data_IF_773516291858
#
_entry.id   IF_773516291858
#
_cell.length_a   1.000
_cell.length_b   1.000
_cell.length_c   1.000
_cell.angle_alpha   90.00
_cell.angle_beta   90.00
_cell.angle_gamma   90.00
#
_symmetry.space_group_name_H-M   'P 1'
#
loop_
_entity.id
_entity.type
_entity.pdbx_description
1 polymer ?
#
# COMPACT_ATOMS: atom_id res chain seq x y z
N UNK A 1 -14.07 -14.37 8.86
CA UNK A 1 -12.90 -14.04 8.70
C UNK A 1 -12.55 -12.03 9.16
N UNK A 2 -13.60 -12.29 10.46
CA UNK A 2 -13.75 -10.79 10.57
C UNK A 2 -13.47 -10.24 12.08
N UNK A 3 -13.23 -11.52 13.23
CA UNK A 3 -13.04 -11.00 14.59
C UNK A 3 -11.65 -10.12 14.68
N UNK A 4 -10.62 -10.51 14.12
CA UNK A 4 -9.43 -9.76 14.28
C UNK A 4 -9.43 -8.62 13.47
N UNK A 5 -9.30 -8.36 12.46
CA UNK A 5 -9.94 -7.44 11.37
C UNK A 5 -10.07 -6.15 12.81
N UNK A 6 -11.41 -6.82 13.18
CA UNK A 6 -11.95 -5.44 14.14
C UNK A 6 -11.42 -5.43 15.35
N UNK A 7 -10.33 -6.23 16.10
CA UNK A 7 -9.45 -6.30 17.08
C UNK A 7 -8.46 -5.92 16.84
N UNK A 8 -7.77 -5.47 16.14
CA UNK A 8 -6.29 -5.15 15.64
C UNK A 8 -7.52 -3.42 15.44
N UNK A 9 -7.93 -3.08 14.50
CA UNK A 9 -8.39 -2.05 14.17
C UNK A 9 -9.14 -0.92 15.58
N UNK A 10 -9.27 -1.85 16.51
CA UNK A 10 -9.94 -0.92 17.96
C UNK A 10 -8.75 -0.73 18.47
N UNK A 11 -7.56 -1.08 18.18
CA UNK A 11 -5.96 -0.89 18.96
C UNK A 11 -5.30 0.22 18.35
N UNK A 12 -5.60 0.50 16.93
CA UNK A 12 -5.51 1.54 16.04
C UNK A 12 -6.17 2.78 16.53
N UNK A 13 -7.59 2.35 16.46
CA UNK A 13 -7.97 3.68 16.93
C UNK A 13 -7.67 4.55 18.18
N UNK A 14 -7.24 3.60 19.12
CA UNK A 14 -6.96 3.86 20.62
C UNK A 14 -5.71 4.95 20.23
N UNK A 15 -4.82 5.18 19.41
CA UNK A 15 -3.39 5.07 19.47
C UNK A 15 -3.81 6.62 18.17
N UNK A 16 -4.48 6.51 17.22
CA UNK A 16 -4.72 7.18 16.37
C UNK A 16 -5.98 7.61 16.17
N UNK A 17 -6.70 8.87 16.36
CA UNK A 17 -8.13 8.91 16.43
C UNK A 17 -8.43 9.34 15.19
N UNK A 18 -7.92 9.71 13.94
CA UNK A 18 -7.83 9.30 12.24
C UNK A 18 -8.35 7.92 12.64
N UNK A 19 -9.37 7.51 11.89
CA UNK A 19 -9.99 5.99 12.03
C UNK A 19 -9.39 5.43 10.72
N UNK A 20 -9.60 4.21 10.49
CA UNK A 20 -9.48 3.08 9.64
C UNK A 20 -8.93 3.55 8.12
N UNK A 21 -9.87 4.61 8.03
CA UNK A 21 -9.53 5.53 6.51
C UNK A 21 -8.14 5.94 6.45
N UNK A 22 -7.04 6.41 7.20
CA UNK A 22 -5.40 7.05 6.95
C UNK A 22 -4.78 5.42 6.66
N UNK A 23 -5.14 4.14 7.15
CA UNK A 23 -3.84 3.21 6.37
C UNK A 23 -4.66 2.56 5.18
N UNK A 24 -6.25 2.53 4.98
CA UNK A 24 -6.22 2.87 3.58
C UNK A 24 -5.79 3.51 2.51
N UNK A 25 -6.04 4.80 3.07
CA UNK A 25 -5.25 6.12 2.36
C UNK A 25 -4.22 5.67 1.89
N UNK A 26 -3.12 4.98 2.73
CA UNK A 26 -1.64 4.96 2.11
C UNK A 26 -1.35 3.75 1.46
N UNK A 27 -2.58 2.51 1.57
CA UNK A 27 -2.51 1.39 1.09
C UNK A 27 -2.90 2.21 -0.45
N UNK A 28 -3.62 2.92 -0.50
CA UNK A 28 -4.29 3.08 -2.02
C UNK A 28 -3.28 4.24 -2.66
N UNK A 29 -1.95 5.09 -2.08
CA UNK A 29 -1.25 5.90 -2.19
C UNK A 29 -1.37 7.36 -2.59
N UNK A 30 -2.76 7.48 -1.27
CA UNK A 30 -3.87 9.00 -1.17
C UNK A 30 -3.32 9.51 0.32
N UNK A 31 -1.62 9.29 0.66
CA UNK A 31 -1.30 10.13 2.11
C UNK A 31 -0.06 10.73 1.70
N UNK A 32 -0.74 12.19 1.90
CA UNK A 32 0.98 13.44 1.70
C UNK A 32 2.31 12.54 2.28
N UNK A 33 3.72 13.42 1.90
CA UNK A 33 4.70 12.51 2.24
C UNK A 33 4.78 12.45 3.70
N UNK A 34 4.57 13.41 4.32
CA UNK A 34 4.80 13.25 6.29
C UNK A 34 4.17 12.39 6.83
N UNK A 35 2.71 11.57 6.25
CA UNK A 35 1.85 10.48 6.60
C UNK A 35 2.41 9.38 6.63
N UNK A 36 2.82 9.39 4.86
CA UNK A 36 3.26 8.16 4.44
C UNK A 36 4.47 7.75 5.14
N UNK A 37 5.73 8.71 5.70
CA UNK A 37 6.78 8.55 6.30
C UNK A 37 6.41 8.28 8.06
N UNK A 38 5.53 8.85 8.09
CA UNK A 38 4.90 8.25 9.69
C UNK A 38 4.58 6.95 9.97
N UNK A 39 3.22 6.35 8.82
CA UNK A 39 3.10 5.45 8.52
C UNK A 39 4.37 3.86 8.78
N UNK A 40 5.17 4.51 7.22
CA UNK A 40 5.83 3.24 6.92
C UNK A 40 7.04 3.05 8.09
N UNK A 41 7.24 4.44 9.28
CA UNK A 41 7.98 4.31 10.42
C UNK A 41 7.30 3.11 11.72
N UNK A 42 5.79 3.28 11.41
CA UNK A 42 4.98 2.38 12.26
C UNK A 42 5.19 0.92 11.83
N UNK A 43 5.31 0.41 10.54
CA UNK A 43 4.71 -0.93 9.95
C UNK A 43 6.54 -1.20 10.27
N UNK A 44 7.55 -0.85 10.15
CA UNK A 44 8.54 -0.94 10.89
C UNK A 44 8.91 -1.80 11.98
N UNK A 45 8.33 -1.05 12.75
CA UNK A 45 7.41 -1.36 14.48
C UNK A 45 7.08 -1.79 15.24
N UNK A 46 6.17 -2.36 14.01
CA UNK A 46 4.95 -3.08 14.21
C UNK A 46 4.25 -4.39 13.23
N UNK A 47 4.64 -5.52 13.99
CA UNK A 47 4.52 -6.49 13.11
C UNK A 47 2.82 -7.24 12.39
N UNK A 48 2.31 -6.75 14.01
CA UNK A 48 0.40 -6.63 13.57
C UNK A 48 -0.04 -6.11 12.48
N UNK A 49 0.69 -4.69 12.38
CA UNK A 49 0.60 -3.67 11.28
C UNK A 49 0.73 -4.13 10.02
N UNK A 50 2.23 -4.65 10.10
CA UNK A 50 3.14 -4.88 8.66
C UNK A 50 1.82 -5.83 8.21
N UNK A 51 1.61 -6.98 9.16
CA UNK A 51 0.11 -8.00 8.13
C UNK A 51 -0.64 -7.36 7.85
N UNK A 52 -1.61 -6.55 8.54
CA UNK A 52 -2.56 -5.67 8.09
C UNK A 52 -2.31 -4.63 7.13
N UNK A 53 -1.32 -4.38 6.81
CA UNK A 53 -0.95 -3.26 5.19
C UNK A 53 -1.13 -4.51 4.43
N UNK A 54 -0.04 -5.49 4.59
CA UNK A 54 -0.38 -6.36 3.42
C UNK A 54 -1.82 -7.36 3.14
N UNK A 55 -2.49 -7.36 3.80
CA UNK A 55 -3.91 -8.24 3.73
C UNK A 55 -4.51 -6.58 2.81
N UNK A 56 -4.34 -5.51 3.20
CA UNK A 56 -5.09 -4.28 2.70
C UNK A 56 -4.64 -4.35 1.08
N UNK A 57 -3.28 -4.45 1.07
CA UNK A 57 -2.05 -4.26 -0.34
C UNK A 57 -3.11 -5.20 -1.25
N UNK A 58 -3.27 -6.63 -0.60
CA UNK A 58 -3.65 -7.27 -1.20
C UNK A 58 -5.23 -8.02 -1.77
N UNK A 59 -5.86 -6.63 -1.17
CA UNK A 59 -7.39 -6.67 -1.51
C UNK A 59 -7.69 -5.31 -2.50
N UNK A 60 -7.08 -4.47 -2.04
CA UNK A 60 -6.63 -3.48 -2.96
C UNK A 60 -6.13 -3.71 -4.19
N UNK A 61 -5.29 -4.42 -4.52
CA UNK A 61 -4.83 -5.11 -5.98
C UNK A 61 -5.89 -6.36 -6.76
N UNK A 62 -6.83 -6.90 -5.98
CA UNK A 62 -7.87 -7.40 -6.71
C UNK A 62 -8.90 -6.48 -6.78
N UNK A 63 -9.04 -5.33 -5.88
CA UNK A 63 -10.36 -4.77 -6.77
C UNK A 63 -9.71 -4.08 -7.74
N UNK A 64 -8.35 -2.96 -7.70
CA UNK A 64 -8.15 -2.40 -9.07
C UNK A 64 -8.10 -3.66 -10.68
N UNK A 65 -7.56 -4.87 -10.18
CA UNK A 65 -7.83 -5.92 -11.35
C UNK A 65 -9.51 -5.97 -12.25
N UNK A 66 -10.25 -5.41 -10.91
CA UNK A 66 -11.66 -5.53 -11.26
C UNK A 66 -11.73 -4.34 -11.85
N UNK A 67 -11.29 -3.28 -11.25
CA UNK A 67 -11.47 -1.96 -12.32
C UNK A 67 -11.15 -1.71 -13.65
N UNK A 68 -9.98 -2.35 -13.49
CA UNK A 68 -9.10 -2.07 -14.73
C UNK A 68 -9.95 -3.65 -15.94
N UNK A 69 -9.93 -4.34 -15.51
CA UNK A 69 -10.70 -5.32 -16.17
C UNK A 69 -12.59 -4.94 -17.43
N UNK A 70 -12.80 -3.73 -16.46
CA UNK A 70 -13.73 -2.75 -16.68
C UNK A 70 -13.96 -1.88 -17.75
N UNK A 71 -12.47 -1.19 -17.70
CA UNK A 71 -11.82 -0.63 -18.58
C UNK A 71 -11.15 -0.52 -19.54
N UNK A 72 -12.14 -1.31 -20.83
CA UNK A 72 -11.49 -1.76 -22.08
C UNK A 72 -10.10 -0.93 -23.17
N UNK A 73 -9.33 -0.23 -22.14
CA UNK A 73 -8.80 0.99 -22.95
C UNK A 73 -6.96 0.29 -22.79
N UNK A 74 -6.44 0.15 -24.19
CA UNK A 74 -5.16 -0.15 -24.42
C UNK A 74 -4.22 0.70 -23.57
N UNK A 75 -3.06 0.23 -22.77
CA UNK A 75 -2.18 0.99 -22.64
C UNK A 75 -1.45 1.71 -23.57
N UNK A 76 -0.99 2.36 -23.71
CA UNK A 76 -0.07 2.73 -24.67
C UNK A 76 1.20 2.76 -24.53
N UNK A 77 1.93 1.86 -25.72
CA UNK A 77 3.37 1.30 -25.59
C UNK A 77 4.44 2.32 -24.93
N UNK A 78 4.24 3.23 -24.70
CA UNK A 78 5.40 4.17 -24.74
C UNK A 78 5.11 4.55 -23.13
N UNK A 79 3.94 4.12 -22.33
CA UNK A 79 4.05 4.20 -20.90
C UNK A 79 4.61 2.91 -20.23
N UNK A 80 4.15 1.79 -21.33
CA UNK A 80 4.90 0.68 -20.60
C UNK A 80 6.65 0.21 -20.44
N UNK A 81 6.98 0.91 -21.72
CA UNK A 81 8.61 1.55 -21.77
C UNK A 81 9.04 2.63 -20.39
N UNK A 82 8.41 3.51 -19.86
CA UNK A 82 8.63 4.07 -18.74
C UNK A 82 8.62 3.08 -17.56
N UNK A 83 7.42 2.57 -17.95
CA UNK A 83 7.21 1.62 -16.38
C UNK A 83 8.89 0.81 -16.14
N UNK A 84 8.92 0.01 -16.99
CA UNK A 84 9.97 -0.85 -17.14
C UNK A 84 11.16 -0.30 -16.92
N UNK A 85 11.06 0.97 -17.41
CA UNK A 85 12.88 1.70 -17.29
C UNK A 85 13.01 1.84 -15.67
N UNK A 86 11.79 2.11 -15.21
CA UNK A 86 11.40 2.95 -13.68
C UNK A 86 11.80 1.60 -12.79
N UNK A 87 11.09 0.61 -13.31
CA UNK A 87 11.57 -0.44 -12.83
C UNK A 87 12.92 -0.96 -12.77
N UNK A 88 13.85 -1.05 -13.90
CA UNK A 88 15.10 -1.69 -13.68
C UNK A 88 15.90 -0.37 -12.90
N UNK A 89 15.62 0.80 -12.81
CA UNK A 89 16.47 1.58 -11.86
C UNK A 89 16.44 1.69 -10.80
N UNK A 90 15.06 1.06 -10.37
CA UNK A 90 14.39 0.85 -8.77
C UNK A 90 15.49 -0.63 -8.46
N UNK A 91 15.02 -1.90 -8.96
CA UNK A 91 15.65 -2.78 -8.78
C UNK A 91 17.34 -2.43 -8.73
N UNK A 92 18.00 -1.79 -9.23
CA UNK A 92 19.43 -1.64 -9.38
C UNK A 92 20.17 -0.99 -7.82
N UNK A 93 18.94 -0.24 -7.37
CA UNK A 93 19.13 0.57 -6.03
C UNK A 93 19.26 -0.32 -5.02
N UNK A 94 18.47 -1.13 -5.06
CA UNK A 94 18.84 -2.53 -4.17
C UNK A 94 19.81 -3.41 -3.52
N UNK A 95 20.97 -3.26 -4.65
CA UNK A 95 22.17 -3.95 -4.81
C UNK A 95 23.54 -3.37 -3.90
N UNK A 96 23.39 -2.29 -3.26
CA UNK A 96 24.15 -1.19 -2.76
C UNK A 96 23.84 -0.76 -1.18
N UNK A 97 23.66 -1.86 -0.34
CA UNK A 97 23.37 -2.37 1.00
C UNK A 97 24.75 -3.11 1.60
N UNK A 98 26.09 -2.79 1.24
CA UNK A 98 27.04 -3.69 1.72
C UNK A 98 27.27 -3.71 3.12
#
# INVERSE_FOLDING_TARGET
MTFLMVRTMRRWERNFPLGGDLLWRYVAGRTCVMETRRIALMIRRDAELRRSVAVLREQHGVMLQEDVSVLDEEVPSRLLEVLVRAREVLEDDEIDEG
#
